data_IF_492126861293
#
_entry.id   IF_492126861293
#
_cell.length_a   1.000
_cell.length_b   1.000
_cell.length_c   1.000
_cell.angle_alpha   90.00
_cell.angle_beta   90.00
_cell.angle_gamma   90.00
#
_symmetry.space_group_name_H-M   'P 1'
#
loop_
_entity.id
_entity.type
_entity.pdbx_description
1 polymer ?
#
# COMPACT_ATOMS: atom_id res chain seq x y z
N UNK A 1 -1.39 -13.84 -1.24
CA UNK A 1 -1.49 -12.86 -0.35
C UNK A 1 -2.02 -12.95 0.69
N UNK A 2 -1.54 -12.96 1.66
CA UNK A 2 -2.19 -12.73 3.60
C UNK A 2 -2.90 -11.36 3.25
N UNK A 3 -4.00 -11.63 4.26
CA UNK A 3 -5.31 -10.02 4.19
C UNK A 3 -5.27 -10.09 5.86
N UNK A 4 -5.15 -9.26 6.64
CA UNK A 4 -5.35 -9.13 7.84
C UNK A 4 -6.13 -8.58 8.21
N UNK A 5 -7.49 -9.04 8.88
CA UNK A 5 -8.71 -8.57 9.32
C UNK A 5 -8.47 -8.26 10.82
N UNK A 6 -8.18 -6.49 10.92
CA UNK A 6 -8.35 -6.00 12.27
C UNK A 6 -9.74 -6.10 12.73
N UNK A 7 -11.44 -5.88 12.15
CA UNK A 7 -12.20 -6.03 12.27
C UNK A 7 -13.48 -6.75 11.48
N UNK A 8 -13.63 -7.39 11.67
CA UNK A 8 -14.80 -8.23 10.84
C UNK A 8 -15.86 -8.50 11.38
N UNK A 9 -16.95 -8.27 10.85
CA UNK A 9 -18.53 -8.39 11.66
C UNK A 9 -19.16 -9.47 10.45
N UNK A 10 -19.95 -10.59 11.11
CA UNK A 10 -20.77 -11.25 10.21
C UNK A 10 -21.64 -10.58 9.52
N UNK A 11 -21.90 -10.73 8.44
CA UNK A 11 -23.15 -10.21 7.60
C UNK A 11 -22.65 -8.91 7.02
N UNK A 12 -21.30 -8.04 7.45
CA UNK A 12 -21.05 -6.84 6.65
C UNK A 12 -20.79 -6.54 5.17
N UNK A 13 -21.45 -5.60 4.42
CA UNK A 13 -21.42 -5.46 3.00
C UNK A 13 -20.40 -4.27 2.78
N UNK A 14 -20.01 -3.74 3.64
CA UNK A 14 -18.81 -2.80 3.59
C UNK A 14 -17.62 -3.01 3.98
N UNK A 15 -16.26 -2.85 3.23
CA UNK A 15 -14.94 -2.89 3.71
C UNK A 15 -13.97 -1.62 3.47
N UNK A 16 -13.23 -1.52 4.60
CA UNK A 16 -11.96 -0.58 4.17
C UNK A 16 -10.81 -1.38 3.94
N UNK A 17 -10.21 -1.40 2.92
CA UNK A 17 -8.73 -2.05 2.32
C UNK A 17 -7.51 -1.09 2.43
N UNK A 18 -6.57 -1.40 3.40
CA UNK A 18 -5.27 -0.39 3.39
C UNK A 18 -3.94 -1.61 2.57
N UNK A 19 -3.30 -1.06 1.88
CA UNK A 19 -2.27 -2.17 1.00
C UNK A 19 -1.27 -1.08 1.73
N UNK A 20 -0.02 -1.19 2.57
CA UNK A 20 1.38 -0.66 3.33
C UNK A 20 1.81 -0.91 1.90
N UNK A 21 3.04 0.17 2.04
CA UNK A 21 4.26 0.37 1.58
C UNK A 21 5.39 -0.10 2.10
N UNK A 22 6.58 -0.53 1.16
CA UNK A 22 7.61 -0.78 2.19
C UNK A 22 8.17 -0.50 3.04
N UNK A 23 8.86 -1.69 3.92
CA UNK A 23 9.36 -1.20 4.99
C UNK A 23 8.23 -1.17 6.48
N UNK A 24 6.96 -1.29 5.55
CA UNK A 24 5.85 -1.04 7.57
C UNK A 24 5.03 -2.22 7.41
N UNK A 25 5.63 -3.10 8.01
CA UNK A 25 4.93 -4.38 8.23
C UNK A 25 3.16 -3.97 8.59
N UNK A 26 2.55 -4.91 9.16
CA UNK A 26 0.93 -4.76 9.43
C UNK A 26 1.64 -4.80 11.36
N UNK A 27 2.07 -5.37 11.65
CA UNK A 27 2.21 -5.29 13.11
C UNK A 27 3.11 -3.84 13.71
N UNK A 28 4.25 -3.46 12.76
CA UNK A 28 4.80 -2.08 12.75
C UNK A 28 3.59 -1.06 13.04
N UNK A 29 2.92 -1.22 11.70
CA UNK A 29 1.61 -0.18 11.98
C UNK A 29 0.67 0.18 13.12
N UNK A 30 0.50 -1.44 13.61
CA UNK A 30 -0.63 -1.63 14.49
C UNK A 30 0.58 -1.17 15.80
N UNK A 31 1.39 -0.78 16.29
CA UNK A 31 2.47 -0.52 16.94
C UNK A 31 2.70 1.14 17.04
N UNK A 32 2.44 1.75 15.96
CA UNK A 32 2.85 3.08 15.51
C UNK A 32 1.10 3.98 15.76
N UNK A 33 0.00 2.98 15.62
CA UNK A 33 -0.94 3.87 15.47
C UNK A 33 -2.09 2.03 16.64
N UNK A 34 -2.09 2.55 17.92
CA UNK A 34 -2.90 1.84 18.46
C UNK A 34 -4.10 1.89 18.68
N UNK A 35 -4.31 3.06 17.94
CA UNK A 35 -6.39 2.80 17.57
C UNK A 35 -6.65 2.06 16.31
N UNK A 36 -5.72 1.48 15.81
CA UNK A 36 -5.98 0.47 14.87
C UNK A 36 -6.84 -1.00 15.64
N UNK A 37 -5.96 -1.24 16.90
CA UNK A 37 -6.22 -2.44 17.54
C UNK A 37 -7.53 -2.88 17.61
N UNK A 38 -7.76 -4.16 17.89
CA UNK A 38 -8.80 -4.73 17.70
C UNK A 38 -9.83 -4.55 18.81
N UNK A 39 -8.60 -4.05 19.92
CA UNK A 39 -9.42 -3.61 21.36
C UNK A 39 -10.00 -2.43 21.30
N UNK A 40 -10.17 -1.43 20.59
CA UNK A 40 -10.01 -0.49 20.44
C UNK A 40 -11.89 0.04 19.97
N UNK A 41 -12.27 0.46 20.95
CA UNK A 41 -14.02 0.66 21.05
C UNK A 41 -14.22 1.37 19.96
N UNK A 42 -14.18 2.65 19.95
CA UNK A 42 -14.34 3.31 18.82
C UNK A 42 -14.14 2.51 17.21
N UNK A 43 -13.50 1.69 17.56
CA UNK A 43 -13.21 1.29 15.62
C UNK A 43 -14.19 -0.42 15.61
N UNK A 44 -14.56 -0.69 16.77
CA UNK A 44 -15.83 -1.36 17.06
C UNK A 44 -17.04 -1.21 16.68
N UNK A 45 -17.58 -0.12 17.03
CA UNK A 45 -18.71 1.03 16.84
C UNK A 45 -18.79 0.92 15.09
N UNK A 46 -18.24 0.75 14.57
CA UNK A 46 -17.93 1.65 13.16
C UNK A 46 -18.39 0.24 12.19
N UNK A 47 -19.34 0.81 10.92
CA UNK A 47 -20.19 -0.30 10.23
C UNK A 47 -19.95 -0.49 8.86
N UNK A 48 -18.43 -0.78 8.80
CA UNK A 48 -17.34 -1.30 8.14
C UNK A 48 -16.40 -2.50 8.63
N UNK A 49 -15.87 -3.62 7.71
CA UNK A 49 -14.61 -4.44 8.06
C UNK A 49 -13.75 -3.78 7.71
N UNK A 50 -12.49 -3.69 8.47
CA UNK A 50 -11.37 -2.96 8.05
C UNK A 50 -10.14 -4.02 8.06
N UNK A 51 -9.67 -4.18 6.93
CA UNK A 51 -8.57 -5.45 6.84
C UNK A 51 -7.36 -4.72 5.87
N UNK A 52 -5.83 -5.02 6.50
CA UNK A 52 -4.70 -4.61 6.13
C UNK A 52 -4.03 -5.59 5.16
N UNK A 53 -3.56 -4.73 4.75
CA UNK A 53 -1.98 -6.08 3.53
C UNK A 53 -0.72 -5.32 3.53
N UNK A 54 0.03 -6.15 4.03
CA UNK A 54 1.34 -5.26 3.98
C UNK A 54 1.87 -5.55 2.69
N UNK A 55 3.04 -4.68 2.17
CA UNK A 55 3.71 -4.99 1.35
C UNK A 55 4.25 -6.06 0.69
N UNK A 56 5.34 -7.08 1.89
CA UNK A 56 5.62 -7.91 1.48
C UNK A 56 4.96 -9.35 0.97
N UNK A 57 3.69 -9.62 1.25
CA UNK A 57 2.78 -10.26 1.66
C UNK A 57 2.07 -10.14 0.30
N UNK A 58 1.99 -8.65 -0.17
CA UNK A 58 1.35 -8.50 -1.65
C UNK A 58 2.37 -8.68 -2.65
N UNK A 59 3.41 -8.07 -2.99
CA UNK A 59 4.60 -8.43 -3.81
C UNK A 59 4.62 -9.84 -3.90
N UNK A 60 4.82 -10.45 -3.15
CA UNK A 60 5.34 -11.78 -3.43
C UNK A 60 4.57 -12.74 -3.90
N UNK A 61 3.22 -12.37 -3.64
CA UNK A 61 1.84 -13.35 -4.45
C UNK A 61 1.88 -12.54 -5.46
N UNK A 62 2.12 -11.03 -6.12
CA UNK A 62 2.15 -10.92 -7.11
C UNK A 62 3.09 -11.48 -8.27
N UNK A 63 4.23 -11.53 -7.71
CA UNK A 63 5.46 -12.11 -8.26
C UNK A 63 5.74 -13.69 -8.51
N UNK A 64 4.40 -14.28 -7.64
CA UNK A 64 4.31 -16.05 -7.93
C UNK A 64 3.43 -16.28 -8.85
N UNK A 65 2.31 -15.29 -9.21
CA UNK A 65 1.10 -15.56 -9.75
C UNK A 65 1.69 -14.77 -11.28
N UNK A 66 1.67 -15.01 -12.31
CA UNK A 66 1.99 -14.41 -13.30
C UNK A 66 0.99 -13.94 -14.35
N UNK A 67 -0.20 -14.01 -13.88
CA UNK A 67 -1.79 -13.99 -14.14
C UNK A 67 -2.01 -14.77 -15.38
N UNK A 68 -1.39 -16.02 -15.80
CA UNK A 68 -1.68 -16.39 -17.34
C UNK A 68 -2.31 -17.97 -16.37
N UNK A 69 -3.35 -18.78 -16.40
CA UNK A 69 -3.37 -19.97 -16.52
C UNK A 69 -3.69 -20.65 -14.59
N UNK A 70 -3.43 -19.50 -14.08
CA UNK A 70 -3.65 -20.44 -12.31
C UNK A 70 -5.08 -19.78 -11.50
N UNK A 71 -5.27 -20.84 -10.82
CA UNK A 71 -6.50 -20.64 -9.50
C UNK A 71 -6.11 -19.02 -9.36
N UNK A 72 -7.31 -18.06 -9.35
CA UNK A 72 -7.40 -16.63 -9.10
C UNK A 72 -7.41 -16.81 -7.37
N UNK A 73 -6.91 -15.76 -6.78
CA UNK A 73 -6.45 -15.44 -5.55
C UNK A 73 -7.48 -16.45 -4.90
N UNK A 74 -6.87 -17.55 -3.65
CA UNK A 74 -7.82 -18.03 -2.58
C UNK A 74 -8.90 -17.87 -1.89
N UNK A 75 -8.18 -16.00 -1.97
CA UNK A 75 -9.35 -14.98 -0.94
C UNK A 75 -10.41 -14.14 -1.89
N UNK A 76 -11.06 -15.30 -3.23
CA UNK A 76 -12.00 -14.88 -3.60
C UNK A 76 -13.38 -14.42 -2.67
N UNK A 77 -13.19 -15.85 -2.12
CA UNK A 77 -14.52 -15.79 -1.51
C UNK A 77 -14.66 -14.58 0.29
N UNK A 78 -13.52 -13.66 0.17
CA UNK A 78 -13.38 -13.15 1.09
C UNK A 78 -14.01 -11.54 0.74
N UNK A 79 -14.01 -11.29 -0.55
CA UNK A 79 -13.96 -10.13 -1.18
C UNK A 79 -15.50 -10.37 -1.73
N UNK A 80 -15.89 -11.54 -2.65
CA UNK A 80 -17.18 -11.67 -3.22
C UNK A 80 -18.70 -11.08 -2.14
N UNK A 81 -18.07 -10.83 -0.75
CA UNK A 81 -19.22 -10.30 0.55
C UNK A 81 -19.37 -9.14 0.45
N UNK A 82 -18.57 -8.48 -0.28
CA UNK A 82 -18.82 -7.15 -0.15
C UNK A 82 -18.85 -6.17 -1.00
N UNK A 83 -20.28 -5.29 -0.55
CA UNK A 83 -20.87 -4.74 -2.02
C UNK A 83 -20.36 -3.21 -1.83
N UNK A 84 -19.40 -3.10 -1.03
CA UNK A 84 -19.23 -1.32 -1.24
C UNK A 84 -17.42 -1.72 -0.11
N UNK A 85 -16.39 -0.96 -1.17
CA UNK A 85 -15.19 -1.35 -0.75
C UNK A 85 -14.47 0.13 -1.14
N UNK A 86 -14.13 0.46 0.14
CA UNK A 86 -13.30 1.48 0.23
C UNK A 86 -11.64 1.26 0.29
N UNK A 87 -11.02 1.81 -1.00
CA UNK A 87 -9.58 1.51 -1.08
C UNK A 87 -8.76 2.74 -0.86
N UNK A 88 -7.47 2.23 0.22
CA UNK A 88 -6.55 2.95 0.77
C UNK A 88 -5.27 2.44 0.32
N UNK A 89 -4.21 2.89 -0.32
CA UNK A 89 -2.87 2.67 -0.41
C UNK A 89 -1.67 3.54 0.15
N UNK A 90 -0.47 3.13 0.28
CA UNK A 90 0.21 4.20 0.91
C UNK A 90 1.61 3.55 -0.29
N UNK A 91 2.45 4.72 -0.43
CA UNK A 91 3.97 4.45 -0.91
C UNK A 91 3.95 3.04 -2.26
N UNK A 92 4.84 1.92 -2.30
CA UNK A 92 4.56 1.05 -2.80
C UNK A 92 3.42 0.27 -3.47
N UNK A 93 2.36 0.48 -1.77
CA UNK A 93 0.89 -0.25 -1.80
C UNK A 93 -0.07 0.13 -3.03
N UNK A 94 0.41 1.12 -3.48
CA UNK A 94 -0.30 2.10 -4.02
C UNK A 94 -0.26 1.33 -5.32
N UNK A 95 1.10 0.70 -5.94
CA UNK A 95 1.12 -0.05 -7.30
C UNK A 95 0.80 -1.05 -6.92
N UNK A 96 1.10 -2.09 -5.75
CA UNK A 96 0.76 -3.37 -5.34
C UNK A 96 -0.82 -3.88 -5.17
N UNK A 97 -1.49 -2.46 -4.76
CA UNK A 97 -3.15 -2.28 -5.09
C UNK A 97 -3.57 -2.18 -6.31
N UNK A 98 -2.83 -1.29 -7.31
CA UNK A 98 -3.68 -1.00 -8.26
C UNK A 98 -3.22 -1.99 -9.63
N UNK A 99 -2.40 -3.16 -9.45
CA UNK A 99 -2.07 -3.95 -10.29
C UNK A 99 -3.00 -5.35 -9.56
N UNK A 100 -3.25 -5.19 -8.49
CA UNK A 100 -3.67 -6.64 -7.94
C UNK A 100 -5.64 -6.26 -7.94
N UNK A 101 -5.91 -5.20 -8.39
CA UNK A 101 -7.39 -5.07 -8.41
C UNK A 101 -7.91 -4.54 -10.27
N UNK A 102 -6.48 -4.55 -10.87
CA UNK A 102 -6.54 -4.50 -12.31
C UNK A 102 -7.29 -5.04 -13.02
N UNK A 103 -8.06 -5.05 -14.13
CA UNK A 103 -8.87 -5.74 -14.82
C UNK A 103 -8.30 -6.68 -15.69
N UNK A 104 -6.88 -6.75 -15.70
CA UNK A 104 -6.43 -7.33 -17.05
C UNK A 104 -5.21 -8.21 -16.29
N UNK A 105 -5.07 -8.50 -15.01
CA UNK A 105 -4.27 -8.96 -14.38
C UNK A 105 -4.59 -10.09 -13.90
N UNK A 106 -6.22 -10.39 -14.25
CA UNK A 106 -6.84 -11.71 -13.18
C UNK A 106 -6.33 -12.63 -11.81
N UNK A 107 -5.62 -11.51 -11.06
CA UNK A 107 -5.52 -11.65 -9.85
C UNK A 107 -6.43 -11.23 -8.54
N UNK A 108 -7.48 -10.35 -9.10
CA UNK A 108 -8.86 -10.26 -8.58
C UNK A 108 -9.73 -9.77 -9.57
N UNK A 109 -10.39 -11.58 -9.56
CA UNK A 109 -11.25 -11.20 -10.62
C UNK A 109 -13.25 -11.05 -10.06
N UNK A 110 -12.85 -11.54 -8.80
CA UNK A 110 -13.96 -11.31 -7.90
C UNK A 110 -14.49 -10.06 -8.12
N UNK A 111 -13.51 -9.27 -6.93
CA UNK A 111 -14.25 -7.70 -7.55
C UNK A 111 -14.26 -7.08 -8.70
N UNK A 112 -14.78 -6.95 -9.09
CA UNK A 112 -15.53 -5.66 -10.06
C UNK A 112 -15.02 -4.24 -10.19
N UNK A 113 -14.67 -3.44 -10.98
CA UNK A 113 -14.95 -2.13 -10.53
C UNK A 113 -16.26 -1.17 -9.92
N UNK A 114 -17.23 -1.84 -10.05
CA UNK A 114 -18.06 -1.21 -9.51
C UNK A 114 -18.30 -1.73 -8.00
N UNK A 115 -17.71 -2.75 -7.62
CA UNK A 115 -17.43 -2.70 -6.05
C UNK A 115 -16.36 -1.72 -4.97
N UNK A 116 -15.78 -1.31 -5.80
CA UNK A 116 -14.72 -0.13 -5.82
C UNK A 116 -14.93 1.18 -5.15
N UNK A 117 -16.17 1.54 -4.46
CA UNK A 117 -16.63 2.73 -4.13
C UNK A 117 -15.51 4.11 -4.20
N UNK A 118 -14.73 3.76 -3.93
CA UNK A 118 -13.37 4.66 -3.30
C UNK A 118 -11.92 4.30 -2.80
N UNK A 119 -11.22 4.84 -4.18
CA UNK A 119 -9.46 4.87 -4.08
C UNK A 119 -8.68 5.93 -3.98
N UNK A 120 -8.07 5.67 -2.70
CA UNK A 120 -7.40 6.57 -2.31
C UNK A 120 -5.77 6.03 -2.35
N UNK A 121 -4.67 7.02 -2.40
CA UNK A 121 -3.54 7.05 -2.95
C UNK A 121 -2.51 7.81 -1.79
N UNK A 122 -1.73 7.47 -1.13
CA UNK A 122 -0.84 8.54 -0.11
C UNK A 122 0.60 8.14 -0.35
N UNK A 123 1.17 9.26 -0.61
CA UNK A 123 2.86 9.45 -0.84
C UNK A 123 3.31 8.09 -2.32
N UNK A 124 2.24 7.71 -2.69
CA UNK A 124 2.62 6.76 -4.10
C UNK A 124 2.40 7.12 -5.43
N UNK A 125 2.77 5.94 -6.08
CA UNK A 125 2.25 6.09 -7.66
C UNK A 125 2.58 5.20 -8.04
N UNK A 126 1.53 4.98 -9.40
CA UNK A 126 1.40 4.04 -10.41
C UNK A 126 2.23 3.61 -11.20
N UNK A 127 3.58 4.06 -11.16
CA UNK A 127 4.67 4.40 -11.85
C UNK A 127 5.71 4.18 -10.41
N UNK A 128 5.87 3.06 -9.44
CA UNK A 128 6.84 3.39 -8.71
C UNK A 128 8.52 3.54 -8.56
N UNK A 129 8.41 2.99 -9.54
CA UNK A 129 10.63 2.82 -10.24
C UNK A 129 10.39 3.89 -11.22
N UNK A 130 10.51 4.75 -11.31
CA UNK A 130 10.30 5.89 -12.67
C UNK A 130 11.23 7.16 -12.46
N UNK A 131 12.17 7.62 -13.24
CA UNK A 131 12.39 9.00 -12.82
C UNK A 131 11.58 10.22 -13.11
N UNK A 132 10.47 9.96 -13.43
CA UNK A 132 9.88 11.43 -14.11
C UNK A 132 8.66 11.18 -12.94
N UNK A 133 7.86 10.01 -12.78
CA UNK A 133 6.46 9.17 -11.94
C UNK A 133 6.65 8.58 -10.71
N UNK A 134 7.88 8.44 -10.52
CA UNK A 134 8.39 7.38 -9.31
C UNK A 134 9.32 7.52 -8.47
N UNK A 135 10.22 6.66 -7.65
CA UNK A 135 11.15 6.59 -7.08
C UNK A 135 12.04 6.61 -8.39
N UNK A 136 13.28 7.74 -8.55
CA UNK A 136 14.46 7.54 -9.50
C UNK A 136 15.00 6.24 -10.11
N UNK A 137 14.97 6.01 -10.90
CA UNK A 137 15.42 4.31 -11.20
C UNK A 137 17.02 4.15 -10.46
N UNK A 138 17.80 5.27 -10.36
CA UNK A 138 19.15 5.07 -9.58
C UNK A 138 19.01 4.87 -8.17
N UNK A 139 18.07 5.68 -7.72
CA UNK A 139 17.80 5.53 -6.75
C UNK A 139 17.07 4.19 -6.05
N UNK A 140 16.49 3.90 -6.73
CA UNK A 140 16.36 2.67 -6.30
C UNK A 140 17.22 1.63 -6.29
N UNK A 141 17.97 1.38 -7.52
CA UNK A 141 18.53 0.50 -7.71
C UNK A 141 20.02 0.69 -6.43
N UNK A 142 20.38 1.43 -6.52
CA UNK A 142 21.09 1.99 -5.14
C UNK A 142 21.00 1.44 -3.73
N UNK A 143 19.48 1.78 -3.49
CA UNK A 143 18.75 1.19 -2.34
C UNK A 143 18.47 -0.13 -1.95
N UNK A 144 18.22 -0.84 -3.29
CA UNK A 144 17.92 -2.35 -3.06
C UNK A 144 19.40 -3.07 -3.32
N UNK A 145 20.46 -2.64 -3.79
CA UNK A 145 21.97 -3.28 -3.77
C UNK A 145 22.47 -2.68 -1.89
N UNK A 146 22.03 -1.73 -1.78
CA UNK A 146 22.89 -1.38 -0.50
C UNK A 146 21.88 -1.94 0.83
N UNK A 147 20.79 -2.49 0.34
CA UNK A 147 20.12 -3.04 1.36
C UNK A 147 20.27 -3.85 2.53
N UNK A 148 20.08 -3.40 3.70
CA UNK A 148 20.73 -4.56 5.33
C UNK A 148 20.00 -3.77 6.42
N UNK A 149 20.53 -4.15 7.41
CA UNK A 149 19.86 -4.37 8.98
C UNK A 149 19.74 -2.30 9.01
N UNK A 150 21.37 -1.95 8.78
CA UNK A 150 21.65 -0.79 9.31
C UNK A 150 20.60 0.71 7.98
N UNK A 151 21.01 0.36 6.75
CA UNK A 151 20.19 0.91 5.61
C UNK A 151 18.52 0.96 5.81
N UNK A 152 18.25 -0.19 6.85
CA UNK A 152 16.25 -0.07 7.05
C UNK A 152 16.11 1.28 7.98
N UNK A 153 16.96 1.58 8.62
CA UNK A 153 17.15 2.10 9.91
C UNK A 153 17.23 3.47 8.74
N UNK A 154 18.12 3.51 8.70
CA UNK A 154 18.00 4.77 7.53
C UNK A 154 16.98 5.11 6.73
N UNK A 155 16.75 4.41 6.12
CA UNK A 155 15.42 4.50 5.06
C UNK A 155 13.97 4.96 5.93
N UNK A 156 13.95 4.09 7.23
CA UNK A 156 12.67 4.47 7.69
C UNK A 156 12.64 6.08 8.27
N UNK A 157 13.90 6.43 8.95
CA UNK A 157 14.57 8.12 8.75
C UNK A 157 13.97 8.81 7.97
N UNK A 158 14.37 8.40 6.84
CA UNK A 158 14.08 9.15 5.66
C UNK A 158 12.59 9.39 5.20
N UNK A 159 12.02 8.28 5.92
CA UNK A 159 10.52 8.56 5.91
C UNK A 159 9.95 9.30 6.57
N UNK A 160 10.65 9.65 7.75
CA UNK A 160 10.12 10.25 8.77
C UNK A 160 9.90 10.20 10.16
N UNK A 161 10.01 8.82 10.24
CA UNK A 161 10.28 7.86 11.32
C UNK A 161 11.47 8.42 12.15
N UNK A 162 10.72 8.95 13.74
CA UNK A 162 11.82 8.85 14.95
C UNK A 162 12.45 7.45 14.95
N UNK A 163 13.62 8.01 15.91
CA UNK A 163 14.56 6.91 16.73
C UNK A 163 13.71 5.88 17.76
N UNK A 164 13.01 6.35 17.94
CA UNK A 164 12.29 6.08 19.30
C UNK A 164 10.99 5.00 18.56
N UNK A 165 10.72 5.22 17.50
CA UNK A 165 9.58 4.43 16.84
C UNK A 165 9.99 3.52 16.13
N UNK A 166 11.51 3.11 16.41
CA UNK A 166 12.04 1.75 15.95
C UNK A 166 12.92 0.77 16.20
N UNK A 167 12.21 0.53 17.49
CA UNK A 167 12.18 -0.46 18.66
C UNK A 167 12.10 -1.96 18.01
N UNK A 168 10.99 -1.79 17.46
CA UNK A 168 10.47 -2.99 16.59
C UNK A 168 11.86 -3.93 15.67
N UNK A 169 12.07 -5.62 16.30
CA UNK A 169 12.74 -6.23 15.72
C UNK A 169 12.18 -7.09 14.27
N UNK A 170 12.05 -6.59 13.23
CA UNK A 170 11.52 -7.34 11.92
C UNK A 170 12.71 -8.48 11.46
N UNK A 171 12.58 -8.83 11.64
CA UNK A 171 13.46 -9.46 10.18
C UNK A 171 13.70 -8.80 8.51
N UNK A 172 14.79 -7.75 8.83
CA UNK A 172 15.28 -7.03 7.30
C UNK A 172 15.74 -7.88 6.28
N UNK A 173 15.65 -9.23 6.61
CA UNK A 173 15.69 -10.13 5.51
C UNK A 173 15.10 -10.48 4.33
N UNK A 174 13.85 -10.18 4.66
CA UNK A 174 12.73 -10.20 3.96
C UNK A 174 12.85 -9.02 2.84
N UNK A 175 13.11 -7.96 3.36
CA UNK A 175 12.43 -6.48 2.84
C UNK A 175 13.72 -6.20 1.56
N UNK A 176 15.00 -7.04 1.86
CA UNK A 176 15.80 -7.36 0.25
C UNK A 176 15.73 -7.79 -0.79
N UNK A 177 15.08 -9.31 -0.35
CA UNK A 177 14.11 -9.72 -0.92
C UNK A 177 12.96 -8.85 -1.97
N UNK A 178 12.44 -8.24 -1.19
CA UNK A 178 10.95 -7.86 -1.23
C UNK A 178 10.97 -6.55 -2.41
N UNK A 179 11.98 -5.94 -2.04
CA UNK A 179 12.55 -4.84 -3.22
C UNK A 179 13.08 -5.04 -4.84
N UNK A 180 14.03 -6.61 -4.29
CA UNK A 180 14.07 -7.24 -6.11
C UNK A 180 12.99 -7.69 -6.44
N UNK A 181 12.05 -8.71 -5.86
CA UNK A 181 10.56 -9.04 -6.42
C UNK A 181 9.69 -7.94 -6.94
N UNK A 182 10.04 -6.66 -6.25
CA UNK A 182 9.24 -5.13 -6.97
C UNK A 182 9.32 -4.90 -7.89
N UNK A 183 11.13 -4.79 -8.19
CA UNK A 183 11.29 -4.32 -9.68
C UNK A 183 11.31 -5.56 -10.56
N UNK A 184 10.69 -6.93 -10.74
CA UNK A 184 10.69 -8.26 -11.06
C UNK A 184 9.18 -7.80 -11.61
N UNK A 185 8.42 -7.58 -10.48
CA UNK A 185 7.21 -7.32 -11.01
C UNK A 185 7.18 -6.44 -11.71
N UNK A 186 7.22 -4.75 -11.58
CA UNK A 186 7.40 -3.65 -11.92
C UNK A 186 8.17 -3.80 -13.91
N UNK A 187 8.87 -4.43 -13.47
CA UNK A 187 9.19 -4.95 -15.51
C UNK A 187 8.27 -5.98 -16.40
N UNK A 188 8.05 -6.63 -15.15
CA UNK A 188 6.94 -7.68 -15.78
C UNK A 188 5.58 -6.73 -16.44
N UNK A 189 4.98 -6.41 -15.49
CA UNK A 189 3.62 -5.81 -15.54
C UNK A 189 3.37 -4.23 -16.25
N UNK A 190 4.76 -3.28 -16.06
CA UNK A 190 4.51 -2.06 -16.05
C UNK A 190 3.38 -1.54 -15.10
N UNK A 191 3.09 -0.15 -15.46
CA UNK A 191 1.96 0.51 -14.96
C UNK A 191 0.52 -0.45 -15.10
N UNK A 192 -0.70 -0.50 -13.87
CA UNK A 192 -1.48 -1.25 -13.89
C UNK A 192 -2.50 -0.05 -14.58
N UNK A 193 -3.58 -0.93 -15.44
CA UNK A 193 -4.53 0.09 -15.91
C UNK A 193 -5.64 -0.12 -14.50
N UNK A 194 -5.66 1.14 -13.48
CA UNK A 194 -6.41 0.86 -12.41
C UNK A 194 -6.03 2.81 -12.21
N UNK A 195 -7.10 2.90 -11.39
CA UNK A 195 -7.97 4.52 -11.58
C UNK A 195 -8.08 4.45 -9.53
N UNK A 196 -6.95 5.86 -9.27
CA UNK A 196 -7.73 5.99 -8.12
C UNK A 196 -8.08 7.31 -8.26
N UNK A 197 -9.41 7.64 -7.38
CA UNK A 197 -10.19 9.01 -7.09
C UNK A 197 -9.41 9.73 -6.70
N UNK A 198 -8.50 9.88 -5.61
CA UNK A 198 -8.00 10.54 -4.97
C UNK A 198 -6.23 10.45 -4.70
N UNK A 199 -4.88 11.33 -4.55
CA UNK A 199 -4.00 11.07 -4.29
C UNK A 199 -3.60 12.04 -3.54
N UNK A 200 -3.05 11.78 -2.26
CA UNK A 200 -2.57 12.51 -1.20
C UNK A 200 -0.95 12.93 -1.40
N UNK A 201 -0.28 14.05 -2.07
CA UNK A 201 0.81 14.34 -2.09
C UNK A 201 1.92 14.71 -0.80
N UNK A 202 2.50 14.39 -0.69
CA UNK A 202 3.36 14.76 0.33
C UNK A 202 4.61 15.68 0.30
N UNK A 203 4.60 16.63 0.04
CA UNK A 203 5.63 18.06 -0.38
C UNK A 203 6.78 17.88 0.46
N UNK A 204 7.32 17.06 1.79
CA UNK A 204 8.77 16.64 1.88
C UNK A 204 8.85 15.56 2.45
N UNK A 205 8.12 14.69 0.87
CA UNK A 205 8.71 13.39 0.80
C UNK A 205 10.05 13.13 0.44
N UNK A 206 11.00 12.15 1.32
CA UNK A 206 12.53 11.79 0.74
C UNK A 206 12.74 10.36 -0.27
N UNK A 207 11.23 9.81 -0.35
CA UNK A 207 11.23 8.54 -1.02
C UNK A 207 10.71 8.27 -2.37
N UNK A 208 9.37 9.56 -2.43
CA UNK A 208 8.99 9.54 -4.07
C UNK A 208 9.14 11.33 -3.78
N UNK A 209 10.02 11.31 -4.98
CA UNK A 209 10.16 13.10 -4.91
C UNK A 209 8.35 13.98 -5.21
N UNK A 210 7.99 14.78 -4.57
CA UNK A 210 7.11 15.44 -4.38
C UNK A 210 6.98 15.93 -6.16
N UNK A 211 7.53 16.56 -7.04
CA UNK A 211 7.49 16.66 -8.66
C UNK A 211 6.76 15.27 -9.11
N UNK A 212 7.54 14.20 -8.99
CA UNK A 212 7.42 13.08 -9.62
C UNK A 212 6.05 12.60 -9.18
N UNK A 213 5.14 12.42 -7.65
CA UNK A 213 4.25 12.26 -7.36
C UNK A 213 3.28 13.19 -8.71
N UNK A 214 3.39 14.43 -8.17
CA UNK A 214 2.53 15.66 -9.20
C UNK A 214 2.28 15.43 -10.56
N UNK A 215 3.69 14.90 -11.00
CA UNK A 215 3.35 14.32 -12.71
C UNK A 215 3.03 12.78 -12.58
N UNK A 216 3.20 12.73 -11.52
CA UNK A 216 2.02 10.92 -11.86
C UNK A 216 0.48 10.90 -12.01
N UNK A 217 0.52 12.17 -11.24
CA UNK A 217 -1.54 12.05 -10.56
C UNK A 217 -2.10 13.44 -12.06
N UNK A 218 -1.03 13.93 -12.26
CA UNK A 218 -1.77 15.13 -13.07
C UNK A 218 -2.66 14.49 -14.34
N UNK A 219 -3.92 15.01 -13.81
CA UNK A 219 -5.00 14.75 -14.89
C UNK A 219 -5.76 13.20 -14.85
N UNK A 220 -5.11 12.38 -13.88
CA UNK A 220 -5.57 10.91 -13.60
C UNK A 220 -5.83 10.71 -11.77
N UNK A 221 -5.93 11.98 -11.09
CA UNK A 221 -6.91 11.33 -9.95
C UNK A 221 -6.83 12.48 -9.11
N UNK A 222 -7.83 13.35 -8.83
CA UNK A 222 -7.95 14.42 -7.36
C UNK A 222 -6.83 14.82 -6.65
N UNK A 223 -6.22 15.71 -6.96
CA UNK A 223 -4.43 15.73 -6.16
C UNK A 223 -5.10 16.62 -5.24
N UNK A 224 -4.34 15.90 -3.96
CA UNK A 224 -4.68 16.79 -2.81
C UNK A 224 -2.82 17.08 -2.43
N UNK A 225 -2.36 17.92 -2.12
CA UNK A 225 -0.70 18.28 -1.76
C UNK A 225 -1.02 18.79 0.07
N UNK A 226 -0.12 18.33 0.83
CA UNK A 226 -0.10 18.70 1.86
C UNK A 226 1.65 18.40 2.31
N UNK A 227 1.58 19.64 3.42
CA UNK A 227 2.76 20.11 3.49
C UNK A 227 3.22 18.91 4.94
N UNK A 228 3.50 17.54 4.49
CA UNK A 228 4.05 16.49 5.04
C UNK A 228 4.90 15.52 4.82
N UNK A 229 5.50 14.71 5.24
CA UNK A 229 6.76 13.66 4.89
C UNK A 229 6.01 12.39 4.63
N UNK A 230 6.64 11.30 4.17
CA UNK A 230 6.23 10.13 3.93
C UNK A 230 5.21 9.31 4.91
N UNK A 231 5.37 9.19 5.88
CA UNK A 231 5.29 8.31 7.18
C UNK A 231 4.45 9.39 7.58
N UNK A 232 4.36 10.94 7.62
CA UNK A 232 3.10 11.06 8.12
C UNK A 232 1.83 11.63 7.34
N UNK A 233 2.38 11.12 5.86
CA UNK A 233 1.47 10.61 5.08
C UNK A 233 0.40 9.28 5.75
N UNK A 234 1.21 8.05 5.77
CA UNK A 234 0.69 7.05 6.20
C UNK A 234 -0.07 7.44 7.43
N UNK A 235 -0.02 8.39 8.49
CA UNK A 235 -0.76 8.12 9.19
C UNK A 235 -1.82 8.76 8.93
N UNK A 236 -2.08 10.35 7.36
CA UNK A 236 -3.46 10.43 7.28
C UNK A 236 -4.26 9.54 6.48
N UNK A 237 -3.57 8.05 6.00
CA UNK A 237 -4.19 7.28 5.75
C UNK A 237 -5.02 6.58 6.94
N UNK A 238 -4.17 6.33 7.52
CA UNK A 238 -4.63 6.00 9.03
C UNK A 238 -5.97 6.62 9.15
N UNK A 239 -5.46 7.97 9.48
CA UNK A 239 -6.71 8.41 9.91
C UNK A 239 -7.95 8.55 9.24
N UNK A 240 -7.74 8.43 7.52
CA UNK A 240 -9.01 8.36 6.45
C UNK A 240 -10.08 6.70 6.83
N UNK A 241 -8.79 5.53 7.55
CA UNK A 241 -9.26 4.39 7.32
C UNK A 241 -10.11 3.80 8.43
N UNK A 242 -9.72 4.77 9.87
CA UNK A 242 -10.50 4.44 10.67
C UNK A 242 -12.01 5.17 11.31
N UNK A 243 -11.68 6.66 10.51
CA UNK A 243 -12.75 8.01 10.70
C UNK A 243 -13.47 7.49 9.88
N UNK A 244 -15.12 7.85 9.87
CA UNK A 244 -16.14 8.05 9.12
C UNK A 244 -15.86 9.06 7.73
#
# INVERSE_FOLDING_TARGET
MEIRFLKRKPGNKKLRIAFLGFSFSIDLVLDLFPELSETSSELQEEDFDLAMVDFSSAIRYLAKHDGVGEKPFAGKETFDVYDDIALYAHSFGVYAAGLFFSAGTGFCSAITKSNIHSASAFSGTLHPINDEQGIPLRVFALTRRNFNAATLQTFRLRCGLKQQDMQHSEAYENFSEDLALAEQVYNHYGKPDFHYDYAVVAMNDKIFPFRNQLAAWQNTAETITMDCNHFEALGMMIDKLTKP
#
